data_IF_518510391390
#
_entry.id   IF_518510391390
#
_cell.length_a   1.000
_cell.length_b   1.000
_cell.length_c   1.000
_cell.angle_alpha   90.00
_cell.angle_beta   90.00
_cell.angle_gamma   90.00
#
_symmetry.space_group_name_H-M   'P 1'
#
loop_
_entity.id
_entity.type
_entity.pdbx_description
1 polymer ?
#
# COMPACT_ATOMS: atom_id res chain seq x y z
N UNK A 1 -68.07 -1.90 26.20
CA UNK A 1 -67.07 -1.56 27.56
C UNK A 1 -65.96 -3.29 27.32
N UNK A 2 -64.60 -2.44 27.06
CA UNK A 2 -63.26 -3.37 27.21
C UNK A 2 -63.36 -5.14 26.54
N UNK A 3 -62.72 -5.55 25.52
CA UNK A 3 -61.04 -4.92 25.34
C UNK A 3 -60.62 -5.43 23.71
N UNK A 4 -60.29 -4.83 22.81
CA UNK A 4 -59.62 -5.26 21.84
C UNK A 4 -58.18 -5.86 22.40
N UNK A 5 -57.71 -7.76 21.96
CA UNK A 5 -56.54 -8.06 21.43
C UNK A 5 -56.44 -8.64 19.84
N UNK A 6 -55.44 -7.33 19.03
CA UNK A 6 -55.19 -7.37 17.85
C UNK A 6 -53.81 -7.75 18.19
N UNK A 7 -53.88 -9.26 17.32
CA UNK A 7 -52.40 -9.48 17.24
C UNK A 7 -52.00 -9.69 15.99
N UNK A 8 -51.21 -8.46 15.60
CA UNK A 8 -51.24 -7.99 14.13
C UNK A 8 -49.45 -8.76 14.33
N UNK A 9 -49.14 -9.37 13.89
CA UNK A 9 -48.02 -10.52 13.54
C UNK A 9 -47.70 -9.51 12.23
N UNK A 10 -46.14 -8.73 12.76
CA UNK A 10 -45.54 -8.20 12.17
C UNK A 10 -44.73 -8.99 11.40
N UNK A 11 -44.77 -9.53 10.22
CA UNK A 11 -44.07 -9.72 9.14
C UNK A 11 -43.24 -8.58 8.96
N UNK A 12 -41.79 -8.51 10.07
CA UNK A 12 -40.73 -7.62 9.20
C UNK A 12 -40.57 -8.82 7.11
N UNK A 13 -40.80 -7.62 6.59
CA UNK A 13 -39.80 -7.37 5.25
C UNK A 13 -38.30 -7.86 5.41
N UNK A 14 -38.06 -9.18 5.12
CA UNK A 14 -36.86 -9.05 5.34
C UNK A 14 -36.40 -8.47 3.32
N UNK A 15 -35.86 -7.29 3.79
CA UNK A 15 -35.42 -6.89 2.45
C UNK A 15 -33.69 -8.16 2.40
N UNK A 16 -33.88 -8.54 1.84
CA UNK A 16 -32.70 -9.69 1.15
C UNK A 16 -32.07 -8.34 0.37
N UNK A 17 -30.83 -7.52 1.26
CA UNK A 17 -30.23 -6.85 0.01
C UNK A 17 -28.80 -7.81 -0.85
N UNK A 18 -29.47 -7.83 -1.69
CA UNK A 18 -28.48 -8.70 -2.79
C UNK A 18 -27.53 -8.30 -3.21
N UNK A 19 -26.59 -8.49 -2.21
CA UNK A 19 -24.93 -8.01 -2.13
C UNK A 19 -24.67 -8.04 -3.92
N UNK A 20 -24.81 -7.59 -4.37
CA UNK A 20 -24.37 -7.67 -6.10
C UNK A 20 -23.09 -7.05 -5.85
N UNK A 21 -22.27 -8.16 -5.92
CA UNK A 21 -21.15 -8.22 -6.02
C UNK A 21 -21.51 -8.56 -7.86
N UNK A 22 -20.48 -7.15 -7.82
CA UNK A 22 -19.80 -6.81 -8.51
C UNK A 22 -19.03 -7.92 -9.92
N UNK A 23 -19.02 -8.16 -10.85
CA UNK A 23 -18.16 -9.17 -11.39
C UNK A 23 -17.06 -8.57 -11.62
N UNK A 24 -16.26 -8.70 -11.07
CA UNK A 24 -14.71 -8.43 -11.16
C UNK A 24 -14.19 -7.91 -12.35
N UNK A 25 -13.96 -7.19 -12.85
CA UNK A 25 -13.43 -6.48 -14.25
C UNK A 25 -12.26 -7.45 -14.28
N UNK A 26 -12.38 -8.29 -15.19
CA UNK A 26 -10.83 -8.88 -15.29
C UNK A 26 -10.06 -7.93 -15.70
N UNK A 27 -8.64 -7.83 -14.82
CA UNK A 27 -8.21 -6.38 -15.22
C UNK A 27 -7.30 -6.63 -16.31
N UNK A 28 -7.79 -5.39 -16.68
CA UNK A 28 -7.42 -5.18 -18.34
C UNK A 28 -5.54 -5.79 -18.44
N UNK A 29 -4.91 -6.38 -18.82
CA UNK A 29 -3.88 -6.42 -19.26
C UNK A 29 -2.88 -5.20 -18.91
N UNK A 30 -3.10 -4.49 -19.38
CA UNK A 30 -2.45 -3.01 -19.23
C UNK A 30 -2.55 -2.15 -17.90
N UNK A 31 -3.29 -3.25 -16.56
CA UNK A 31 -4.14 -2.83 -15.42
C UNK A 31 -2.83 -3.52 -14.43
N UNK A 32 -1.66 -4.38 -14.98
CA UNK A 32 -0.56 -5.71 -14.26
C UNK A 32 0.31 -5.03 -14.45
N UNK A 33 1.39 -4.79 -13.43
CA UNK A 33 2.35 -4.49 -13.52
C UNK A 33 3.48 -5.13 -13.60
N UNK A 34 4.78 -5.34 -13.95
CA UNK A 34 6.20 -5.81 -13.92
C UNK A 34 6.11 -6.05 -12.43
N UNK A 35 7.48 -6.30 -11.93
CA UNK A 35 7.68 -6.06 -10.19
C UNK A 35 8.30 -4.97 -10.13
N UNK A 36 8.46 -4.26 -8.98
CA UNK A 36 8.64 -3.05 -9.11
C UNK A 36 10.10 -2.71 -8.79
N UNK A 37 10.26 -1.98 -9.83
CA UNK A 37 11.98 -1.43 -9.76
C UNK A 37 13.05 -1.12 -8.59
N UNK A 38 13.62 -1.83 -8.27
CA UNK A 38 14.58 -1.47 -7.32
C UNK A 38 15.70 -1.06 -8.07
N UNK A 39 16.29 0.23 -7.05
CA UNK A 39 17.91 0.64 -6.96
C UNK A 39 18.78 0.35 -6.03
N UNK A 40 20.11 -0.15 -5.77
CA UNK A 40 20.67 0.22 -5.12
C UNK A 40 21.30 1.73 -4.69
N UNK A 41 21.53 2.56 -3.80
CA UNK A 41 21.70 3.28 -3.47
C UNK A 41 23.45 3.81 -3.88
N UNK A 42 23.97 4.91 -4.35
CA UNK A 42 24.62 5.48 -3.83
C UNK A 42 24.67 6.76 -2.44
N UNK A 43 24.54 5.92 -1.64
CA UNK A 43 24.08 7.00 -0.33
C UNK A 43 25.72 6.31 0.59
N UNK A 44 26.05 7.59 1.68
CA UNK A 44 27.24 7.75 2.56
C UNK A 44 26.97 6.36 3.46
N UNK A 45 25.10 6.30 3.53
CA UNK A 45 25.19 4.65 4.64
C UNK A 45 24.48 3.95 4.03
N UNK A 46 24.69 2.42 4.53
CA UNK A 46 24.84 1.43 3.95
C UNK A 46 22.96 1.14 3.58
N UNK A 47 22.59 0.45 2.56
CA UNK A 47 21.41 0.30 2.38
C UNK A 47 20.63 0.05 3.29
N UNK A 48 19.41 -0.60 3.15
CA UNK A 48 18.49 -1.32 3.99
C UNK A 48 18.11 -2.69 3.26
N UNK A 49 17.75 -3.29 4.68
CA UNK A 49 17.11 -4.69 3.27
C UNK A 49 15.52 -4.44 2.98
N UNK A 50 15.52 -4.39 1.57
CA UNK A 50 13.95 -4.32 1.10
C UNK A 50 13.45 -6.05 1.29
N UNK A 51 12.02 -5.91 1.77
CA UNK A 51 11.16 -7.10 0.87
C UNK A 51 9.46 -6.48 0.61
N UNK A 52 9.21 -7.30 -0.22
CA UNK A 52 8.45 -7.06 -0.83
C UNK A 52 7.18 -8.52 -1.11
N UNK A 53 6.01 -7.67 -0.57
CA UNK A 53 4.95 -8.46 -0.55
C UNK A 53 4.09 -7.74 -1.81
N UNK A 54 3.67 -9.22 -2.84
CA UNK A 54 3.00 -8.86 -4.10
C UNK A 54 1.36 -9.10 -3.65
N UNK A 55 0.00 -9.01 -4.12
CA UNK A 55 -1.37 -8.93 -4.26
C UNK A 55 -1.14 -10.30 -5.04
N UNK A 56 -0.70 -10.36 -5.94
CA UNK A 56 -0.71 -11.71 -6.89
C UNK A 56 0.52 -11.61 -7.96
N UNK A 57 1.39 -13.13 -7.77
CA UNK A 57 2.56 -13.16 -8.70
C UNK A 57 2.13 -12.95 -10.11
N UNK A 58 0.91 -13.02 -10.98
CA UNK A 58 0.50 -13.35 -12.55
C UNK A 58 0.30 -12.01 -12.56
N UNK A 59 -0.74 -11.34 -11.90
CA UNK A 59 -0.73 -9.54 -12.00
C UNK A 59 -0.72 -8.95 -10.92
N UNK A 60 0.17 -8.19 -10.73
CA UNK A 60 0.67 -7.57 -9.82
C UNK A 60 -0.14 -6.38 -9.77
N UNK A 61 -1.26 -6.18 -8.91
CA UNK A 61 -2.07 -4.71 -8.92
C UNK A 61 -1.25 -3.15 -7.58
N UNK A 62 -0.57 -4.50 -6.72
CA UNK A 62 -0.88 -3.96 -5.48
C UNK A 62 0.88 -4.06 -4.81
N UNK A 63 1.72 -3.75 -4.44
CA UNK A 63 2.90 -4.07 -3.88
C UNK A 63 3.10 -3.33 -2.46
N UNK A 64 3.29 -4.17 -1.29
CA UNK A 64 4.13 -3.15 -0.03
C UNK A 64 5.29 -3.67 -0.37
N UNK A 65 5.79 -2.64 -0.22
CA UNK A 65 7.72 -2.69 0.23
C UNK A 65 7.89 -2.00 1.65
N UNK A 66 8.37 -3.32 2.51
CA UNK A 66 9.24 -2.84 3.52
C UNK A 66 10.27 -2.43 3.48
N UNK A 67 10.86 -1.75 3.79
CA UNK A 67 12.49 -1.16 4.06
C UNK A 67 12.88 -1.35 5.29
N UNK A 68 13.71 -2.32 5.97
CA UNK A 68 14.22 -2.82 7.47
C UNK A 68 15.81 -2.41 7.32
N UNK A 69 16.03 -2.10 8.90
CA UNK A 69 18.07 -1.87 9.09
C UNK A 69 18.11 -3.35 9.27
N UNK A 70 19.63 -3.55 9.03
CA UNK A 70 19.93 -4.32 9.31
C UNK A 70 20.59 -4.63 10.62
N UNK A 71 20.87 -3.54 11.26
CA UNK A 71 21.14 -3.13 13.11
C UNK A 71 20.26 -2.10 13.90
N UNK A 72 19.47 -2.72 14.19
CA UNK A 72 18.63 -1.84 14.95
C UNK A 72 19.02 -0.69 16.08
N UNK A 73 20.69 -1.43 16.44
CA UNK A 73 21.54 -0.72 17.66
C UNK A 73 21.92 0.40 17.11
N UNK A 74 21.78 0.79 15.55
CA UNK A 74 22.57 1.99 15.02
C UNK A 74 21.74 3.29 15.18
N UNK A 75 20.16 3.22 15.34
CA UNK A 75 19.17 4.25 15.95
C UNK A 75 19.60 4.89 14.84
N UNK A 76 19.40 4.09 13.50
CA UNK A 76 18.80 4.72 12.19
C UNK A 76 17.35 4.55 11.80
N UNK A 77 16.94 5.42 10.81
CA UNK A 77 16.03 5.22 10.24
C UNK A 77 16.27 4.62 8.98
N UNK A 78 15.22 3.97 8.58
CA UNK A 78 14.88 3.30 7.51
C UNK A 78 14.10 3.98 6.37
N UNK A 79 14.41 4.84 5.10
CA UNK A 79 13.47 5.26 4.34
C UNK A 79 13.69 4.41 3.10
N UNK A 80 11.98 4.46 2.60
CA UNK A 80 11.73 4.53 0.95
C UNK A 80 11.90 5.90 0.20
N UNK A 81 12.30 5.74 -0.87
CA UNK A 81 12.80 6.49 -1.83
C UNK A 81 12.12 6.00 -3.27
N UNK A 82 11.55 7.48 -3.64
CA UNK A 82 10.92 6.99 -5.01
C UNK A 82 12.08 7.75 -5.90
N UNK A 83 12.00 7.21 -7.63
CA UNK A 83 12.66 8.00 -7.84
C UNK A 83 14.04 9.03 -7.83
N UNK A 84 14.98 8.39 -6.67
CA UNK A 84 16.08 9.04 -6.37
C UNK A 84 15.86 9.98 -5.31
N UNK A 85 15.18 10.86 -5.47
CA UNK A 85 14.66 11.72 -4.53
C UNK A 85 13.76 12.61 -4.05
N UNK A 86 12.45 11.06 -3.88
CA UNK A 86 11.05 11.68 -3.12
C UNK A 86 11.29 10.44 -2.17
N UNK A 87 11.12 10.90 -0.52
CA UNK A 87 11.02 10.28 0.50
C UNK A 87 10.00 9.79 0.58
N UNK A 88 8.84 8.51 0.36
CA UNK A 88 7.86 8.24 -0.09
C UNK A 88 7.19 7.82 1.85
N UNK A 89 8.15 6.96 2.43
CA UNK A 89 8.00 6.84 4.04
C UNK A 89 9.43 6.60 4.26
N UNK A 90 9.48 6.90 6.03
CA UNK A 90 10.00 6.67 6.37
C UNK A 90 10.12 6.50 8.20
N UNK A 91 10.76 5.43 9.08
CA UNK A 91 10.31 5.43 10.44
C UNK A 91 12.21 4.73 10.95
N UNK A 92 11.98 4.85 12.20
CA UNK A 92 13.06 4.28 13.20
C UNK A 92 12.70 2.28 12.72
N UNK A 93 13.91 1.97 12.47
CA UNK A 93 14.16 0.64 11.83
C UNK A 93 13.33 -0.09 10.85
N UNK A 94 12.22 -0.13 10.84
CA UNK A 94 11.38 -0.22 9.78
C UNK A 94 10.47 0.95 9.02
N UNK A 95 11.14 0.70 7.45
CA UNK A 95 9.48 1.76 7.16
C UNK A 95 8.75 0.95 6.12
N UNK A 96 7.68 0.94 5.94
CA UNK A 96 6.59 0.61 4.85
C UNK A 96 5.24 1.18 4.28
N UNK A 97 5.70 0.72 2.78
CA UNK A 97 4.83 2.17 2.01
C UNK A 97 4.03 1.35 0.36
N UNK A 98 2.99 0.85 0.45
CA UNK A 98 2.14 0.44 -0.34
C UNK A 98 2.15 1.04 -1.60
N UNK A 99 2.71 0.24 -2.81
CA UNK A 99 2.49 0.78 -4.32
C UNK A 99 1.33 0.53 -4.99
N UNK A 100 0.50 1.23 -5.73
CA UNK A 100 -0.57 0.68 -6.69
C UNK A 100 0.03 0.52 -8.29
N UNK A 101 -0.83 -0.45 -9.16
CA UNK A 101 -0.02 -0.39 -10.43
C UNK A 101 -1.70 0.69 -11.11
N UNK A 102 -1.06 0.83 -11.62
CA UNK A 102 -2.25 2.01 -12.84
C UNK A 102 -1.45 2.24 -14.21
N UNK A 103 -2.00 1.56 -15.39
CA UNK A 103 -1.69 1.26 -16.56
C UNK A 103 -0.46 1.05 -16.96
N UNK A 104 0.18 0.45 -15.88
CA UNK A 104 1.06 -0.84 -16.31
C UNK A 104 2.48 0.00 -15.70
N UNK A 105 2.27 1.25 -15.09
CA UNK A 105 3.26 2.18 -14.26
C UNK A 105 2.70 1.84 -12.19
N UNK A 106 3.93 1.68 -11.84
CA UNK A 106 3.93 1.68 -10.58
C UNK A 106 3.28 3.14 -9.78
N UNK A 107 2.41 3.35 -8.89
CA UNK A 107 2.30 4.90 -8.74
C UNK A 107 2.17 4.78 -6.77
N UNK A 108 2.76 6.27 -6.51
CA UNK A 108 1.98 6.30 -4.97
C UNK A 108 2.00 8.02 -4.57
N UNK A 109 0.85 7.09 -4.08
CA UNK A 109 -0.45 8.63 -3.83
C UNK A 109 -0.36 8.98 -2.26
N UNK A 110 -0.34 10.17 -1.92
CA UNK A 110 0.19 10.40 -0.40
C UNK A 110 -0.67 12.46 -0.71
N UNK A 111 -1.42 12.34 0.43
CA UNK A 111 -1.44 13.47 0.46
C UNK A 111 -2.50 14.37 -1.00
N UNK A 112 -2.70 13.57 -2.01
CA UNK A 112 -3.94 13.84 -2.81
C UNK A 112 -3.28 14.25 -4.33
N UNK A 113 -1.77 14.00 -4.17
CA UNK A 113 -0.51 13.86 -5.13
C UNK A 113 -0.19 12.40 -5.25
N UNK A 114 -0.33 12.44 -6.73
CA UNK A 114 0.88 10.84 -7.39
C UNK A 114 1.60 10.89 -7.83
N UNK A 115 2.37 10.59 -7.73
CA UNK A 115 3.72 10.12 -8.01
C UNK A 115 3.75 8.30 -8.78
N UNK A 116 4.21 8.84 -10.35
CA UNK A 116 4.93 7.75 -11.01
C UNK A 116 6.37 7.11 -10.71
N UNK A 117 6.17 5.96 -10.27
CA UNK A 117 7.61 5.27 -10.17
C UNK A 117 8.01 4.45 -11.21
N UNK A 118 9.24 5.03 -11.33
CA UNK A 118 10.40 4.71 -12.20
C UNK A 118 11.45 3.62 -11.33
N UNK A 119 12.00 3.96 -9.87
CA UNK A 119 12.27 3.05 -9.23
C UNK A 119 12.47 3.43 -8.09
N UNK A 120 12.17 2.11 -6.90
CA UNK A 120 12.44 2.75 -5.79
C UNK A 120 13.76 2.19 -5.03
N UNK A 121 13.88 2.69 -2.95
CA UNK A 121 15.17 2.58 -3.16
C UNK A 121 15.07 2.40 -1.55
N UNK A 122 15.32 1.87 -0.67
CA UNK A 122 15.36 1.44 0.88
C UNK A 122 17.12 1.78 1.02
N UNK A 123 16.77 2.61 1.89
CA UNK A 123 18.34 3.51 2.46
C UNK A 123 18.08 3.69 3.99
N UNK A 124 19.61 3.72 4.33
CA UNK A 124 19.16 4.05 6.47
C UNK A 124 19.92 5.48 6.00
N UNK A 125 19.10 6.06 6.97
CA UNK A 125 19.45 7.80 7.21
C UNK A 125 19.23 8.00 8.43
N UNK A 126 20.02 9.52 8.81
CA UNK A 126 19.42 9.77 10.12
C UNK A 126 18.16 10.30 10.23
N UNK A 127 17.97 10.09 11.39
CA UNK A 127 16.49 10.89 11.82
C UNK A 127 16.45 12.56 11.06
N UNK A 128 15.22 12.50 10.35
CA UNK A 128 14.64 13.87 9.44
C UNK A 128 15.30 14.85 10.95
N UNK A 129 15.63 15.88 10.66
CA UNK A 129 16.43 17.00 12.03
C UNK A 129 15.57 18.18 11.67
N UNK A 130 14.04 18.07 12.16
CA UNK A 130 13.11 18.99 11.88
C UNK A 130 11.63 18.26 12.34
N UNK A 131 10.98 18.94 13.54
CA UNK A 131 9.69 18.54 13.32
C UNK A 131 9.53 20.20 13.47
#
# INVERSE_FOLDING_TARGET
MIIVFLLIVRMTLITETCLQTIPGTTPSPTDCCPELPYMLTSSDFPDGTPSYVYNSLTCRTTVTMTCSTTDASLDLYAAIVGNEINYLEYAQNTASSTFQCQGGSWTYTAQGSTLVLTSVECILTNPPTGK
#
